data_IF_558296907133
#
_entry.id   IF_558296907133
#
_cell.length_a   1.000
_cell.length_b   1.000
_cell.length_c   1.000
_cell.angle_alpha   90.00
_cell.angle_beta   90.00
_cell.angle_gamma   90.00
#
_symmetry.space_group_name_H-M   'P 1'
#
loop_
_entity.id
_entity.type
_entity.pdbx_description
1 polymer ?
#
# COMPACT_ATOMS: atom_id res chain seq x y z
N UNK A 1 26.86 0.75 -2.56
CA UNK A 1 26.36 2.04 -1.54
C UNK A 1 26.26 2.67 -2.26
N UNK A 2 25.65 3.93 -2.57
CA UNK A 2 25.53 5.20 -3.06
C UNK A 2 26.47 6.56 -2.19
N UNK A 3 27.13 6.92 -2.70
CA UNK A 3 27.90 7.91 -2.22
C UNK A 3 27.00 9.35 -1.35
N UNK A 4 27.52 9.40 -0.12
CA UNK A 4 26.91 10.54 1.02
C UNK A 4 26.71 11.61 -0.22
N UNK A 5 27.33 12.18 -1.61
CA UNK A 5 26.95 13.18 -1.98
C UNK A 5 26.20 13.10 -2.97
N UNK A 6 25.58 11.75 -3.26
CA UNK A 6 24.67 11.37 -4.35
C UNK A 6 23.32 11.54 -3.74
N UNK A 7 23.01 11.07 -2.12
CA UNK A 7 22.00 11.59 -1.38
C UNK A 7 21.10 12.42 -1.54
N UNK A 8 22.65 13.70 -1.21
CA UNK A 8 22.30 15.29 -1.13
C UNK A 8 21.61 15.72 -1.94
N UNK A 9 22.60 15.32 -3.30
CA UNK A 9 22.28 15.73 -4.67
C UNK A 9 20.74 14.94 -4.75
N UNK A 10 20.38 13.88 -4.89
CA UNK A 10 19.10 13.27 -5.34
C UNK A 10 17.95 14.44 -4.42
N UNK A 11 18.32 14.64 -2.85
CA UNK A 11 17.40 15.50 -2.29
C UNK A 11 17.09 17.30 -2.53
N UNK A 12 18.00 17.83 -3.64
CA UNK A 12 18.19 19.12 -3.71
C UNK A 12 17.08 19.04 -4.90
N UNK A 13 15.90 19.06 -5.17
CA UNK A 13 14.85 19.03 -5.76
C UNK A 13 13.25 19.05 -5.00
N UNK A 14 12.88 20.10 -5.14
CA UNK A 14 11.53 19.81 -4.48
C UNK A 14 10.36 19.27 -4.39
N UNK A 15 10.14 18.77 -6.04
CA UNK A 15 9.23 17.42 -6.31
C UNK A 15 10.15 15.95 -5.71
N UNK A 16 11.08 15.73 -5.57
CA UNK A 16 11.52 14.84 -4.90
C UNK A 16 11.74 14.73 -3.01
N UNK A 17 11.66 15.81 -2.67
CA UNK A 17 11.51 16.00 -1.57
C UNK A 17 10.15 15.62 -1.14
N UNK A 18 9.08 16.38 -1.74
CA UNK A 18 7.41 16.06 -1.80
C UNK A 18 7.24 14.31 -2.27
N UNK A 19 7.96 13.88 -3.30
CA UNK A 19 8.17 12.39 -3.04
C UNK A 19 8.48 12.00 -1.69
N UNK A 20 9.25 11.90 -1.34
CA UNK A 20 9.72 11.19 -0.07
C UNK A 20 9.15 11.26 1.17
N UNK A 21 8.44 12.74 1.31
CA UNK A 21 6.79 12.61 2.00
C UNK A 21 6.49 11.44 1.95
N UNK A 22 5.85 11.22 0.65
CA UNK A 22 4.50 10.85 0.17
C UNK A 22 5.11 9.18 0.60
N UNK A 23 6.25 8.91 0.11
CA UNK A 23 6.67 7.42 -0.19
C UNK A 23 7.06 6.81 1.28
N UNK A 24 6.86 7.76 2.32
CA UNK A 24 7.18 7.96 3.85
C UNK A 24 6.26 7.73 4.76
N UNK A 25 4.68 7.92 3.67
CA UNK A 25 4.23 7.70 4.74
C UNK A 25 2.89 6.50 4.06
N UNK A 26 3.07 6.54 3.01
CA UNK A 26 2.67 5.38 2.21
C UNK A 26 3.05 4.46 1.23
N UNK A 27 3.37 3.36 0.82
CA UNK A 27 3.48 2.66 -0.97
C UNK A 27 2.53 3.36 -1.80
N UNK A 28 3.13 3.78 -2.66
CA UNK A 28 1.75 4.41 -3.87
C UNK A 28 2.84 4.04 -5.08
N UNK A 29 1.45 3.70 -6.21
CA UNK A 29 1.90 3.40 -7.54
C UNK A 29 1.66 4.68 -8.53
N UNK A 30 2.43 4.36 -9.51
CA UNK A 30 3.03 5.24 -10.68
C UNK A 30 1.20 6.27 -10.94
N UNK A 31 0.39 5.82 -10.98
CA UNK A 31 -0.37 6.62 -11.05
C UNK A 31 -1.10 7.62 -10.17
N UNK A 32 -1.13 6.79 -8.77
CA UNK A 32 -1.50 7.68 -7.83
C UNK A 32 -0.23 9.22 -7.26
N UNK A 33 0.86 8.28 -7.63
CA UNK A 33 1.60 9.89 -7.72
C UNK A 33 1.38 10.49 -8.10
N UNK A 34 0.91 10.40 -9.89
CA UNK A 34 0.70 11.51 -10.79
C UNK A 34 -0.70 11.96 -10.77
N UNK A 35 -1.03 11.81 -9.72
CA UNK A 35 -2.46 11.82 -9.63
C UNK A 35 -2.62 13.13 -8.37
N UNK A 36 -1.50 12.95 -7.16
CA UNK A 36 -0.74 13.32 -5.62
C UNK A 36 -0.39 14.48 -6.61
N UNK A 37 0.60 14.58 -6.99
CA UNK A 37 1.51 15.49 -7.61
C UNK A 37 1.02 16.49 -8.49
N UNK A 38 0.17 15.68 -9.49
CA UNK A 38 -0.70 16.37 -10.90
C UNK A 38 0.56 16.69 -12.11
N UNK A 39 1.89 15.98 -11.92
CA UNK A 39 2.59 16.02 -12.58
C UNK A 39 2.62 14.77 -13.95
N UNK A 40 3.55 14.96 -15.02
CA UNK A 40 3.19 13.78 -16.15
C UNK A 40 4.59 12.51 -15.82
N UNK A 41 4.19 11.58 -16.21
CA UNK A 41 4.71 10.48 -16.24
C UNK A 41 6.33 10.46 -16.28
N UNK A 42 6.42 10.76 -17.54
CA UNK A 42 8.07 10.74 -17.76
C UNK A 42 9.04 11.70 -16.79
N UNK A 43 8.54 12.83 -16.08
CA UNK A 43 8.91 13.48 -15.38
C UNK A 43 9.10 12.87 -13.95
N UNK A 44 7.99 12.23 -13.20
CA UNK A 44 7.98 11.75 -12.14
C UNK A 44 8.89 10.36 -11.97
N UNK A 45 8.60 9.18 -13.31
CA UNK A 45 9.86 8.36 -13.75
C UNK A 45 11.30 8.59 -13.76
N UNK A 46 11.68 9.70 -13.95
CA UNK A 46 12.73 10.12 -13.57
C UNK A 46 12.87 10.38 -12.39
N UNK A 47 12.10 11.77 -11.40
CA UNK A 47 11.97 11.67 -10.21
C UNK A 47 12.98 10.22 -9.52
N UNK A 48 11.82 9.46 -9.75
CA UNK A 48 11.97 8.30 -8.78
C UNK A 48 13.04 7.53 -8.82
N UNK A 49 13.48 7.32 -10.02
CA UNK A 49 14.70 6.61 -10.74
C UNK A 49 15.95 7.36 -10.18
N UNK A 50 16.13 8.78 -9.87
CA UNK A 50 17.03 9.60 -9.16
C UNK A 50 17.01 8.98 -7.80
N UNK A 51 16.11 8.52 -6.50
CA UNK A 51 15.70 8.48 -5.71
C UNK A 51 16.22 6.90 -5.80
N UNK A 52 15.62 6.23 -6.10
CA UNK A 52 16.36 5.12 -6.48
C UNK A 52 17.50 4.89 -6.55
N UNK A 53 18.27 5.28 -7.15
CA UNK A 53 19.87 5.35 -7.28
C UNK A 53 20.14 5.51 -6.03
N UNK A 54 19.71 6.62 -5.62
CA UNK A 54 20.72 7.14 -3.51
C UNK A 54 19.97 6.17 -3.00
N UNK A 55 19.07 4.90 -2.99
CA UNK A 55 18.79 4.12 -1.99
C UNK A 55 17.66 4.50 -1.04
N UNK A 56 17.55 5.83 -1.42
CA UNK A 56 16.22 6.58 -0.91
C UNK A 56 14.78 5.74 -0.94
N UNK A 57 14.17 4.87 -2.19
CA UNK A 57 13.38 5.00 -2.82
C UNK A 57 13.68 2.91 -2.85
N UNK A 58 12.39 2.62 -2.67
CA UNK A 58 12.21 0.60 -2.96
C UNK A 58 11.28 0.79 -3.95
N UNK A 59 11.04 -0.40 -4.69
CA UNK A 59 10.01 -0.94 -5.37
C UNK A 59 9.40 -2.26 -5.06
N UNK A 60 8.83 -2.87 -4.89
CA UNK A 60 7.55 -3.64 -4.60
C UNK A 60 6.62 -3.95 -6.05
N UNK A 61 6.36 -5.31 -6.46
CA UNK A 61 5.90 -5.83 -7.30
C UNK A 61 4.44 -6.50 -6.46
N UNK A 62 3.48 -6.56 -6.45
CA UNK A 62 1.95 -6.54 -6.51
C UNK A 62 1.33 -6.76 -7.28
N UNK A 63 1.05 -8.30 -8.07
CA UNK A 63 0.22 -8.37 -9.23
C UNK A 63 1.01 -7.84 -10.59
N UNK A 64 -0.20 -6.87 -10.75
CA UNK A 64 0.77 -6.12 -11.45
C UNK A 64 1.03 -4.23 -11.74
N UNK A 65 0.80 -4.58 -10.32
CA UNK A 65 1.44 -3.25 -10.32
C UNK A 65 2.72 -3.05 -9.49
N UNK A 66 3.24 -1.84 -9.57
CA UNK A 66 4.39 -1.64 -8.73
C UNK A 66 4.53 -0.12 -7.96
N UNK A 67 4.26 -0.48 -6.69
CA UNK A 67 4.83 0.30 -5.74
C UNK A 67 6.22 0.70 -5.32
N UNK A 68 6.04 2.11 -4.83
CA UNK A 68 6.99 2.71 -4.71
C UNK A 68 6.99 2.89 -2.49
N UNK A 69 8.24 2.96 -2.27
CA UNK A 69 7.95 3.16 -1.10
C UNK A 69 9.42 3.61 -0.40
N UNK A 70 9.91 4.51 1.10
CA UNK A 70 10.72 4.88 1.38
C UNK A 70 11.31 3.71 1.71
N UNK A 71 12.85 3.65 1.74
CA UNK A 71 13.34 2.67 1.73
C UNK A 71 13.84 2.63 3.44
N UNK A 72 13.20 2.56 4.15
CA UNK A 72 13.62 2.38 6.32
C UNK A 72 14.52 1.18 6.29
N UNK A 73 14.50 0.55 5.45
CA UNK A 73 15.06 -1.29 5.69
C UNK A 73 16.29 -1.30 5.25
N UNK A 74 16.76 0.34 4.98
CA UNK A 74 18.26 -0.07 4.10
C UNK A 74 19.20 -0.27 4.96
N UNK A 75 20.03 -0.57 4.39
CA UNK A 75 21.14 -1.01 5.70
C UNK A 75 22.28 -0.74 5.82
N UNK A 76 22.05 0.89 5.05
CA UNK A 76 22.99 2.00 5.17
C UNK A 76 22.11 2.64 6.03
N UNK A 77 23.75 3.50 7.42
CA UNK A 77 23.11 4.36 8.78
C UNK A 77 22.59 5.68 7.66
N UNK A 78 23.61 6.27 7.04
CA UNK A 78 22.89 7.43 6.70
C UNK A 78 21.58 7.61 5.68
N UNK A 79 21.12 6.54 4.83
CA UNK A 79 20.01 6.66 4.46
C UNK A 79 18.75 6.42 5.42
N UNK A 80 19.32 6.09 6.52
CA UNK A 80 18.02 5.62 7.39
C UNK A 80 18.05 7.13 8.18
N UNK A 81 19.33 7.62 8.61
CA UNK A 81 19.15 9.28 9.24
C UNK A 81 18.33 10.20 8.07
N UNK A 82 18.82 9.84 6.86
CA UNK A 82 18.27 11.02 6.20
C UNK A 82 16.96 10.97 6.23
N UNK A 83 16.10 9.54 5.95
CA UNK A 83 14.80 9.17 5.79
C UNK A 83 13.92 9.74 7.09
N UNK A 84 14.43 9.30 8.43
CA UNK A 84 14.52 10.32 9.87
C UNK A 84 14.18 11.27 9.57
N UNK A 85 15.11 12.28 8.99
CA UNK A 85 15.32 13.53 9.14
C UNK A 85 14.05 14.14 7.80
N UNK A 86 13.63 13.82 7.26
CA UNK A 86 12.77 14.25 6.22
C UNK A 86 11.34 13.92 6.77
N UNK A 87 11.28 12.90 8.12
CA UNK A 87 10.15 12.53 8.71
C UNK A 87 9.57 13.69 9.57
N UNK A 88 10.71 13.41 11.03
CA UNK A 88 10.42 14.65 11.51
C UNK A 88 10.31 16.14 11.05
N UNK A 89 10.83 16.73 10.22
CA UNK A 89 10.25 18.19 9.29
C UNK A 89 9.92 18.15 7.94
N UNK A 90 8.73 17.11 8.31
CA UNK A 90 7.78 16.76 6.80
C UNK A 90 7.07 18.35 6.25
N UNK A 91 6.68 18.72 7.50
CA UNK A 91 5.89 19.87 7.48
C UNK A 91 6.45 21.19 6.57
N UNK A 92 7.59 21.02 6.85
CA UNK A 92 8.37 22.60 6.58
C UNK A 92 8.56 22.61 5.03
N UNK A 93 8.46 20.63 4.55
CA UNK A 93 8.59 20.47 3.18
C UNK A 93 7.21 21.09 2.39
N UNK A 94 7.77 21.54 1.23
CA UNK A 94 6.90 22.21 0.28
C UNK A 94 5.35 21.69 -0.07
N UNK A 95 4.69 22.31 -0.41
CA UNK A 95 3.32 22.06 -0.69
C UNK A 95 2.21 20.68 0.28
N UNK A 96 2.66 21.08 1.57
CA UNK A 96 2.56 19.62 2.88
C UNK A 96 0.85 19.58 2.68
N UNK A 97 0.17 20.87 3.02
CA UNK A 97 -1.48 20.60 3.15
C UNK A 97 -2.09 19.83 1.72
N UNK A 98 -1.82 20.45 0.64
CA UNK A 98 -2.36 20.21 -0.55
C UNK A 98 -2.25 18.55 -1.07
N UNK A 99 -0.78 18.39 -1.02
CA UNK A 99 -0.70 16.59 -1.20
C UNK A 99 -0.79 16.31 -0.11
N UNK A 100 -0.78 15.99 1.51
CA UNK A 100 -1.79 15.39 2.06
C UNK A 100 -2.91 14.91 1.78
N UNK A 101 -3.72 15.90 1.43
CA UNK A 101 -4.92 15.71 1.23
C UNK A 101 -5.27 14.99 0.01
N UNK A 102 -4.55 14.74 -1.23
CA UNK A 102 -4.46 14.24 -2.07
C UNK A 102 -3.98 12.44 -1.99
N UNK A 103 -3.17 12.51 -1.13
CA UNK A 103 -2.70 11.33 -0.70
C UNK A 103 -4.04 10.59 -0.17
N UNK A 104 -4.56 11.01 1.01
CA UNK A 104 -5.96 10.54 1.63
C UNK A 104 -7.04 10.19 0.72
N UNK A 105 -7.02 11.29 -0.10
CA UNK A 105 -8.06 10.88 -1.81
C UNK A 105 -7.69 10.08 -2.08
N UNK A 106 -6.56 9.67 -2.08
CA UNK A 106 -5.38 8.56 -3.22
C UNK A 106 -5.98 7.12 -2.35
N UNK A 107 -6.18 6.86 -1.40
CA UNK A 107 -5.85 5.99 -0.45
C UNK A 107 -7.15 5.64 -0.37
N UNK A 108 -8.06 6.57 0.05
CA UNK A 108 -9.49 6.15 0.59
C UNK A 108 -10.12 5.82 -1.10
N UNK A 109 -9.76 6.36 -2.21
CA UNK A 109 -10.08 5.86 -3.61
C UNK A 109 -9.53 4.16 -3.66
N UNK A 110 -8.50 4.22 -3.40
CA UNK A 110 -7.94 2.46 -3.49
C UNK A 110 -9.01 1.62 -2.81
N UNK A 111 -8.71 1.80 -1.31
CA UNK A 111 -10.03 1.59 -0.47
C UNK A 111 -11.12 0.82 -1.21
N UNK A 112 -11.93 2.23 -1.88
CA UNK A 112 -13.48 1.61 -2.27
C UNK A 112 -12.82 0.88 -3.53
N UNK A 113 -12.31 1.10 -4.49
CA UNK A 113 -12.05 0.10 -5.23
C UNK A 113 -12.28 -1.48 -4.87
N UNK A 114 -11.26 -1.52 -3.97
CA UNK A 114 -11.21 -2.75 -2.96
C UNK A 114 -12.63 -3.28 -3.13
N UNK A 115 -13.29 -2.81 -1.43
CA UNK A 115 -14.30 -3.30 -1.75
C UNK A 115 -15.75 -3.51 -2.55
N UNK A 116 -15.59 -2.42 -3.54
CA UNK A 116 -16.84 -2.25 -4.70
C UNK A 116 -15.94 -3.84 -5.58
N UNK A 117 -14.70 -4.01 -5.64
CA UNK A 117 -14.36 -5.56 -6.38
C UNK A 117 -14.86 -6.61 -5.22
N UNK A 118 -14.69 -6.71 -4.22
CA UNK A 118 -15.22 -7.90 -3.38
C UNK A 118 -16.53 -8.05 -3.29
N UNK A 119 -17.15 -6.77 -3.27
CA UNK A 119 -18.96 -6.63 -3.15
C UNK A 119 -19.39 -7.34 -4.65
N UNK A 120 -18.85 -7.15 -5.58
CA UNK A 120 -19.20 -7.48 -7.14
C UNK A 120 -18.87 -8.95 -7.18
N UNK A 121 -18.11 -9.65 -6.34
CA UNK A 121 -17.57 -10.56 -6.62
C UNK A 121 -18.50 -11.65 -5.74
N UNK A 122 -18.70 -11.11 -4.61
CA UNK A 122 -19.90 -11.67 -3.89
C UNK A 122 -21.13 -11.56 -4.59
N UNK A 123 -22.01 -10.75 -5.21
CA UNK A 123 -23.22 -10.96 -6.08
C UNK A 123 -22.85 -11.97 -6.85
N UNK A 124 -21.66 -12.33 -7.72
CA UNK A 124 -21.76 -12.88 -8.96
C UNK A 124 -21.71 -15.06 -7.73
N UNK A 125 -21.12 -14.61 -6.77
CA UNK A 125 -20.19 -16.21 -6.38
C UNK A 125 -21.76 -16.58 -5.12
N UNK A 126 -22.39 -15.98 -4.70
CA UNK A 126 -23.39 -15.97 -3.71
C UNK A 126 -24.30 -17.04 -4.43
N UNK A 127 -24.84 -16.56 -5.36
CA UNK A 127 -25.78 -17.51 -6.32
C UNK A 127 -24.98 -19.17 -6.68
N UNK A 128 -24.08 -19.01 -7.42
CA UNK A 128 -23.79 -20.42 -7.49
C UNK A 128 -22.78 -21.00 -6.22
N UNK A 129 -22.06 -20.26 -5.22
CA UNK A 129 -21.26 -21.10 -4.27
C UNK A 129 -22.49 -21.88 -3.28
N UNK A 130 -23.42 -21.36 -2.99
CA UNK A 130 -24.59 -22.06 -2.13
C UNK A 130 -24.76 -23.73 -2.67
N UNK A 131 -24.34 -23.91 -3.71
CA UNK A 131 -24.73 -25.34 -4.21
C UNK A 131 -23.55 -26.03 -4.74
N UNK A 132 -22.08 -25.54 -4.41
CA UNK A 132 -21.04 -25.87 -4.87
C UNK A 132 -21.11 -27.12 -3.51
N UNK A 133 -20.55 -28.54 -3.97
CA UNK A 133 -19.74 -29.41 -3.19
C UNK A 133 -18.76 -29.03 -2.47
N UNK A 134 -17.87 -28.72 -2.94
CA UNK A 134 -16.82 -28.32 -2.32
C UNK A 134 -16.69 -27.23 -1.27
N UNK A 135 -17.63 -25.86 -1.45
CA UNK A 135 -17.81 -25.22 -0.25
C UNK A 135 -18.83 -25.70 0.70
N UNK A 136 -19.31 -26.91 0.27
CA UNK A 136 -20.37 -27.45 1.59
C UNK A 136 -19.21 -28.67 2.39
N UNK A 137 -18.64 -29.45 1.70
CA UNK A 137 -17.44 -30.17 2.27
C UNK A 137 -16.60 -29.13 3.20
N UNK A 138 -16.47 -28.12 3.01
CA UNK A 138 -15.52 -27.77 3.56
C UNK A 138 -15.61 -27.02 4.69
N UNK A 139 -16.56 -26.48 4.56
CA UNK A 139 -17.22 -25.85 5.88
C UNK A 139 -17.80 -27.12 6.82
N UNK A 140 -17.99 -28.11 6.18
CA UNK A 140 -18.51 -29.61 7.58
C UNK A 140 -17.14 -29.78 8.01
N UNK A 141 -15.80 -30.10 7.11
CA UNK A 141 -14.81 -29.83 7.64
C UNK A 141 -14.21 -29.23 8.53
N UNK A 142 -13.90 -27.88 8.58
CA UNK A 142 -13.62 -26.71 9.44
C UNK A 142 -14.50 -26.73 10.71
N UNK A 143 -15.98 -26.88 10.64
CA UNK A 143 -16.97 -26.76 11.61
C UNK A 143 -16.42 -28.30 12.55
N UNK A 144 -15.99 -29.38 12.28
CA UNK A 144 -15.82 -30.72 12.81
C UNK A 144 -14.43 -30.55 13.42
N UNK A 145 -13.52 -29.25 13.27
CA UNK A 145 -12.40 -29.07 13.60
C UNK A 145 -12.40 -28.42 14.94
N UNK A 146 -13.56 -27.52 15.08
CA UNK A 146 -13.24 -27.07 16.10
C UNK A 146 -14.08 -27.38 17.85
N UNK A 147 -14.01 -27.16 18.44
CA UNK A 147 -14.28 -27.42 19.96
C UNK A 147 -15.84 -27.72 20.40
N UNK A 148 -16.06 -28.49 21.02
CA UNK A 148 -17.74 -28.41 21.48
C UNK A 148 -18.29 -27.23 21.95
N UNK A 149 -17.26 -26.62 22.42
CA UNK A 149 -17.35 -25.02 23.65
C UNK A 149 -16.92 -24.20 23.82
N UNK A 150 -16.94 -23.09 22.68
CA UNK A 150 -16.24 -22.11 22.25
C UNK A 150 -16.82 -20.76 22.26
N UNK A 151 -16.44 -19.82 22.94
CA UNK A 151 -17.14 -18.67 23.96
C UNK A 151 -16.71 -17.65 22.96
N UNK A 152 -15.49 -17.73 22.03
CA UNK A 152 -15.25 -16.71 20.89
C UNK A 152 -14.51 -16.96 19.77
N UNK A 153 -15.30 -16.45 18.70
CA UNK A 153 -14.28 -17.25 17.24
C UNK A 153 -13.97 -15.71 16.49
N UNK A 154 -12.87 -16.06 16.05
CA UNK A 154 -12.47 -14.50 15.42
C UNK A 154 -12.05 -15.42 14.07
N UNK A 155 -13.36 -15.31 12.96
CA UNK A 155 -13.08 -14.98 11.39
C UNK A 155 -12.59 -14.18 10.76
N UNK A 156 -10.86 -14.46 10.10
CA UNK A 156 -10.67 -13.68 9.54
C UNK A 156 -10.41 -13.88 7.99
N UNK A 157 -11.09 -12.65 7.04
CA UNK A 157 -11.05 -13.04 5.56
C UNK A 157 -12.07 -13.88 5.31
N UNK A 158 -13.55 -13.56 6.36
CA UNK A 158 -15.03 -14.70 5.96
C UNK A 158 -15.43 -14.73 4.94
N UNK A 159 -14.77 -13.79 3.48
CA UNK A 159 -15.20 -14.25 2.14
C UNK A 159 -16.65 -13.35 2.21
N UNK A 160 -17.72 -14.91 1.52
CA UNK A 160 -18.60 -14.71 1.46
C UNK A 160 -19.52 -14.53 2.37
N UNK A 161 -19.28 -14.75 4.00
CA UNK A 161 -20.16 -15.21 5.61
C UNK A 161 -20.66 -16.10 5.30
N UNK A 162 -20.59 -17.16 4.19
CA UNK A 162 -20.87 -18.60 4.57
C UNK A 162 -20.97 -19.16 5.81
N UNK A 163 -19.55 -18.78 6.39
CA UNK A 163 -19.51 -19.97 7.70
C UNK A 163 -19.81 -19.05 8.98
N UNK A 164 -20.30 -17.67 9.01
CA UNK A 164 -21.32 -17.01 10.20
C UNK A 164 -22.14 -17.67 10.70
N UNK A 165 -23.08 -18.03 9.52
CA UNK A 165 -24.57 -18.98 10.06
C UNK A 165 -24.37 -20.46 11.05
N UNK A 166 -23.28 -20.55 11.15
CA UNK A 166 -22.70 -21.97 11.33
C UNK A 166 -21.89 -21.98 12.46
N UNK A 167 -21.52 -20.87 13.07
CA UNK A 167 -20.91 -20.74 14.53
C UNK A 167 -21.26 -20.10 15.68
#
# INVERSE_FOLDING_TARGET
>A
MPEPLQIHKALADETRLRLMRLLGRSPLNVNEILSILQMGQSRISRHLRILAEADLVTRRREGTWIYYESHTDSDWPLVKDTLSLLSDHERELPAYENDLQRLEEAIEGRRQQTISFFDSLTDHKVAGDRQSPDGQTYREITLSLLPDQIDRVLDLGTGSGLMLPSL
#
